data_IF_072626854540
#
_entry.id   IF_072626854540
#
_cell.length_a   1.000
_cell.length_b   1.000
_cell.length_c   1.000
_cell.angle_alpha   90.00
_cell.angle_beta   90.00
_cell.angle_gamma   90.00
#
_symmetry.space_group_name_H-M   'P 1'
#
loop_
_entity.id
_entity.type
_entity.pdbx_description
1 polymer ?
#
# COMPACT_ATOMS: atom_id res chain seq x y z
N UNK A 1 0.50 -1.83 -13.88
CA UNK A 1 1.92 -2.26 -13.01
C UNK A 1 1.15 -2.81 -11.78
N UNK A 2 1.49 -3.98 -11.36
CA UNK A 2 1.12 -4.90 -10.17
C UNK A 2 2.15 -4.83 -9.24
N UNK A 3 3.33 -4.76 -9.54
CA UNK A 3 4.23 -4.40 -8.34
C UNK A 3 4.87 -2.69 -8.47
N UNK A 4 4.79 -2.30 -7.50
CA UNK A 4 5.98 -1.12 -7.48
C UNK A 4 6.75 -0.57 -6.05
N UNK A 5 8.30 -0.80 -5.99
CA UNK A 5 9.15 -0.28 -5.13
C UNK A 5 9.34 1.11 -5.42
N UNK A 6 9.15 2.02 -4.11
CA UNK A 6 9.58 3.80 -4.18
C UNK A 6 10.53 3.54 -2.34
N UNK A 7 11.80 3.81 -2.61
CA UNK A 7 12.48 4.60 -1.67
C UNK A 7 11.80 6.08 -1.47
N UNK A 8 11.88 6.10 0.00
CA UNK A 8 11.22 7.72 0.44
C UNK A 8 12.03 7.99 1.38
N UNK A 9 12.05 9.44 1.15
CA UNK A 9 13.18 10.13 1.70
C UNK A 9 11.73 11.13 3.03
N UNK A 10 12.54 11.54 3.92
CA UNK A 10 11.81 12.22 5.27
C UNK A 10 12.09 13.79 4.86
N UNK A 11 11.13 14.26 4.53
CA UNK A 11 11.34 16.00 4.66
C UNK A 11 11.17 16.59 5.82
N UNK A 12 12.11 16.79 6.75
CA UNK A 12 11.75 17.04 8.41
C UNK A 12 10.24 18.25 7.77
N UNK A 13 9.05 17.75 8.71
CA UNK A 13 7.99 18.65 9.24
C UNK A 13 6.85 19.13 8.08
N UNK A 14 6.58 18.18 7.76
CA UNK A 14 5.03 18.30 7.56
C UNK A 14 4.06 18.42 8.82
N UNK A 15 3.00 19.76 9.22
CA UNK A 15 2.01 19.18 9.51
C UNK A 15 0.70 18.85 8.93
N UNK A 16 0.87 17.46 9.36
CA UNK A 16 -0.46 16.56 8.58
C UNK A 16 -1.73 16.71 9.10
N UNK A 17 -2.93 17.30 9.06
CA UNK A 17 -3.79 17.80 8.64
C UNK A 17 -4.43 16.31 8.82
N UNK A 18 -5.74 16.29 9.89
CA UNK A 18 -6.68 14.73 9.67
C UNK A 18 -7.65 14.82 8.30
N UNK A 19 -7.16 15.71 7.47
CA UNK A 19 -7.94 15.61 5.97
C UNK A 19 -6.75 15.89 5.04
N UNK A 20 -6.68 14.96 4.16
CA UNK A 20 -5.53 14.90 3.16
C UNK A 20 -5.81 15.40 1.73
N UNK A 21 -5.35 16.24 1.13
CA UNK A 21 -5.85 17.07 0.07
C UNK A 21 -4.59 16.11 -0.99
N UNK A 22 -5.67 15.70 -2.67
CA UNK A 22 -4.37 15.37 -3.65
C UNK A 22 -4.68 16.72 -4.43
N UNK A 23 -3.52 17.23 -4.60
CA UNK A 23 -3.41 17.95 -5.92
C UNK A 23 -3.09 17.54 -7.20
N UNK A 24 -4.15 17.45 -7.77
CA UNK A 24 -4.15 17.27 -9.54
C UNK A 24 -4.65 18.25 -10.29
N UNK A 25 -3.85 18.59 -11.29
CA UNK A 25 -4.11 19.75 -12.03
C UNK A 25 -5.03 20.54 -11.78
N UNK A 26 -6.92 19.92 -11.76
CA UNK A 26 -8.18 20.38 -12.11
C UNK A 26 -9.03 19.58 -11.09
N UNK A 27 -8.30 18.80 -10.25
CA UNK A 27 -9.08 17.93 -9.27
C UNK A 27 -8.22 17.83 -8.25
N UNK A 28 -9.04 18.59 -6.94
CA UNK A 28 -8.43 18.77 -5.38
C UNK A 28 -9.23 17.44 -4.25
N UNK A 29 -9.57 16.43 -4.84
CA UNK A 29 -10.28 15.08 -3.55
C UNK A 29 -9.45 15.38 -2.21
N UNK A 30 -10.53 15.34 -1.10
CA UNK A 30 -9.85 15.49 -0.10
C UNK A 30 -10.52 13.81 0.63
N UNK A 31 -10.03 13.26 1.53
CA UNK A 31 -10.06 11.90 1.95
C UNK A 31 -9.46 12.19 3.10
N UNK A 32 -9.76 10.84 4.09
CA UNK A 32 -9.39 10.73 5.43
C UNK A 32 -9.14 9.25 6.05
N UNK A 33 -8.31 9.05 6.73
CA UNK A 33 -8.19 7.17 7.14
C UNK A 33 -9.38 7.22 8.25
N UNK A 34 -10.07 6.04 7.93
CA UNK A 34 -11.15 5.85 8.83
C UNK A 34 -10.88 5.10 9.78
N UNK A 35 -9.92 4.02 9.62
CA UNK A 35 -9.59 2.89 10.02
C UNK A 35 -7.92 2.97 10.03
N UNK A 36 -7.03 2.78 11.34
CA UNK A 36 -5.64 2.71 11.49
C UNK A 36 -5.26 1.49 11.62
N UNK A 37 -4.31 0.78 10.96
CA UNK A 37 -3.39 -0.16 11.41
C UNK A 37 -2.82 0.23 13.12
N UNK A 38 -2.39 -1.51 13.46
CA UNK A 38 -1.17 -1.02 14.44
C UNK A 38 -0.03 -0.82 14.27
N UNK A 39 0.22 1.09 14.66
CA UNK A 39 1.12 2.03 14.33
C UNK A 39 2.10 1.10 15.27
N UNK A 40 2.32 0.09 15.80
CA UNK A 40 3.63 -0.16 16.78
C UNK A 40 4.38 -0.69 16.06
N UNK A 41 4.01 -1.15 14.70
CA UNK A 41 4.62 -2.01 13.67
C UNK A 41 5.29 -1.11 13.17
N UNK A 42 5.78 0.37 12.61
CA UNK A 42 6.11 1.22 12.22
C UNK A 42 6.90 1.66 13.74
N UNK A 43 7.06 1.57 14.44
CA UNK A 43 7.63 2.33 15.83
C UNK A 43 8.08 1.67 17.25
N UNK A 44 8.15 0.32 16.45
CA UNK A 44 8.40 -0.38 17.93
C UNK A 44 10.09 0.34 18.58
N UNK A 45 9.81 0.53 20.15
CA UNK A 45 10.56 1.06 21.00
C UNK A 45 11.89 -0.10 20.80
N UNK A 46 11.54 -1.39 20.40
CA UNK A 46 13.23 -2.20 20.43
C UNK A 46 14.20 -1.86 19.81
N UNK A 47 14.46 -0.96 19.06
CA UNK A 47 15.53 -0.36 18.32
C UNK A 47 15.09 -1.29 16.27
N UNK A 48 13.92 -1.89 16.14
CA UNK A 48 13.95 -1.95 14.63
C UNK A 48 12.84 -1.54 13.81
N UNK A 49 12.90 -0.19 13.33
CA UNK A 49 12.57 0.06 12.36
C UNK A 49 12.42 -0.88 11.42
N UNK A 50 11.31 -1.09 10.25
CA UNK A 50 11.02 -2.18 9.74
C UNK A 50 11.70 -1.48 8.28
N UNK A 51 12.61 -2.25 7.19
CA UNK A 51 13.04 -2.17 6.06
C UNK A 51 12.15 -1.87 5.30
N UNK A 52 11.34 -2.55 5.13
CA UNK A 52 9.91 -2.05 4.19
C UNK A 52 8.18 -2.13 4.76
N UNK A 53 7.79 -1.14 3.65
CA UNK A 53 6.18 -1.23 4.50
C UNK A 53 5.58 -1.81 3.16
N UNK A 54 4.90 -2.85 3.06
CA UNK A 54 4.00 -3.60 1.59
C UNK A 54 2.72 -3.26 2.17
N UNK A 55 2.46 -2.26 0.76
CA UNK A 55 0.91 -2.27 1.30
C UNK A 55 -0.11 -2.72 0.18
N UNK A 56 -0.68 -3.49 0.57
CA UNK A 56 -1.29 -4.46 -0.82
C UNK A 56 -2.94 -3.42 -0.99
N UNK A 57 -3.08 -3.41 -2.07
CA UNK A 57 -4.04 -2.83 -2.78
C UNK A 57 -5.26 -3.76 -3.01
N UNK A 58 -6.57 -3.52 -1.80
CA UNK A 58 -7.50 -4.68 -1.87
C UNK A 58 -8.65 -3.69 -1.78
N UNK A 59 -10.10 -4.35 -1.66
CA UNK A 59 -11.46 -4.07 -1.79
C UNK A 59 -12.11 -4.48 -0.35
N UNK A 60 -12.82 -3.86 -0.09
CA UNK A 60 -13.62 -4.16 1.36
C UNK A 60 -14.03 -6.12 1.66
N UNK A 61 -14.78 -6.34 0.61
CA UNK A 61 -15.59 -7.27 0.03
C UNK A 61 -14.49 -8.52 -0.21
N UNK A 62 -13.01 -8.07 -0.57
CA UNK A 62 -12.04 -9.53 -0.76
C UNK A 62 -11.33 -9.51 1.05
N UNK A 63 -12.07 -9.82 2.02
CA UNK A 63 -11.25 -10.76 3.09
C UNK A 63 -10.88 -12.25 3.38
N UNK A 64 -11.54 -12.69 2.28
CA UNK A 64 -10.92 -14.38 1.75
C UNK A 64 -9.45 -14.15 1.20
N UNK A 65 -9.40 -13.34 -0.03
CA UNK A 65 -7.85 -12.89 -0.62
C UNK A 65 -6.90 -12.23 -0.02
N UNK A 66 -7.27 -11.50 1.54
CA UNK A 66 -6.33 -10.80 1.76
C UNK A 66 -6.30 -11.83 3.52
N UNK A 67 -6.65 -13.18 3.58
CA UNK A 67 -6.61 -14.30 4.86
C UNK A 67 -5.59 -15.25 4.09
N UNK A 68 -5.91 -15.53 2.41
CA UNK A 68 -4.82 -16.13 2.04
C UNK A 68 -3.84 -15.57 2.07
N UNK A 69 -3.69 -13.91 1.22
CA UNK A 69 -2.01 -13.66 1.61
C UNK A 69 -1.47 -13.62 3.06
N UNK A 70 -1.82 -13.44 4.06
CA UNK A 70 -1.87 -13.45 5.63
C UNK A 70 -0.71 -14.84 5.77
N UNK A 71 -2.40 -16.11 5.14
CA UNK A 71 -1.65 -17.55 5.49
C UNK A 71 -0.57 -17.99 4.20
N UNK A 72 -0.35 -17.18 3.75
CA UNK A 72 1.11 -17.17 2.64
C UNK A 72 2.15 -16.65 2.43
N UNK A 73 2.28 -15.74 1.69
CA UNK A 73 3.62 -15.21 1.66
C UNK A 73 3.77 -14.00 2.90
N UNK A 74 2.86 -13.56 3.52
CA UNK A 74 2.78 -12.36 4.27
C UNK A 74 2.86 -13.37 6.18
N UNK A 75 3.16 -14.32 5.64
CA UNK A 75 3.32 -15.13 7.26
C UNK A 75 4.42 -15.09 7.48
N UNK A 76 4.70 -14.70 8.87
CA UNK A 76 5.97 -14.97 9.36
C UNK A 76 6.34 -16.80 9.70
N UNK A 77 5.25 -17.62 8.97
CA UNK A 77 5.42 -19.15 8.84
C UNK A 77 6.97 -19.21 7.94
N UNK A 78 6.53 -18.28 6.90
CA UNK A 78 6.83 -18.66 5.73
C UNK A 78 7.71 -17.57 5.09
N UNK A 79 7.72 -16.64 5.47
CA UNK A 79 9.02 -15.24 5.45
C UNK A 79 9.95 -15.17 6.90
N UNK A 80 11.02 -15.06 6.54
CA UNK A 80 12.20 -14.60 7.74
C UNK A 80 11.93 -13.10 7.61
N UNK A 81 11.49 -12.33 6.79
CA UNK A 81 11.39 -10.68 6.59
C UNK A 81 10.25 -9.97 7.48
N UNK A 82 8.49 -11.27 7.49
CA UNK A 82 7.68 -10.75 8.34
C UNK A 82 8.21 -11.02 9.60
N UNK A 83 8.60 -12.40 9.74
CA UNK A 83 9.00 -12.94 11.14
C UNK A 83 9.68 -11.86 11.90
N UNK A 84 10.85 -11.26 11.29
CA UNK A 84 12.00 -10.60 12.65
C UNK A 84 11.40 -9.13 12.09
N UNK A 85 9.92 -8.63 11.82
CA UNK A 85 9.52 -7.01 11.80
C UNK A 85 10.24 -6.11 10.20
N UNK A 86 11.48 -7.04 9.79
CA UNK A 86 12.18 -6.04 8.92
C UNK A 86 11.08 -5.76 7.54
N UNK A 87 10.19 -6.60 6.94
CA UNK A 87 9.15 -6.35 6.27
C UNK A 87 7.86 -6.12 6.99
N UNK A 88 7.11 -5.19 7.13
CA UNK A 88 5.59 -5.07 7.60
C UNK A 88 4.47 -4.65 6.75
N UNK A 89 3.64 -5.80 6.82
CA UNK A 89 2.21 -5.79 5.19
C UNK A 89 1.13 -4.64 5.80
N UNK A 90 0.21 -4.18 5.19
CA UNK A 90 -0.71 -3.69 5.49
C UNK A 90 -1.77 -3.80 4.34
N UNK A 91 -2.85 -3.34 4.61
CA UNK A 91 -3.90 -3.58 3.08
C UNK A 91 -4.79 -2.52 3.41
N UNK A 92 -4.53 -2.10 2.38
CA UNK A 92 -5.35 -0.43 2.36
C UNK A 92 -6.71 -1.05 1.23
N UNK A 93 -7.43 -0.03 1.78
CA UNK A 93 -9.01 -0.55 1.58
C UNK A 93 -9.54 1.12 1.32
N UNK A 94 -10.52 1.22 0.13
CA UNK A 94 -11.56 2.76 0.53
C UNK A 94 -12.93 2.06 1.05
N UNK A 95 -13.35 3.03 0.97
CA UNK A 95 -14.62 3.28 1.57
C UNK A 95 -15.54 2.39 1.29
N UNK A 96 -15.95 1.13 2.40
CA UNK A 96 -16.82 0.05 2.34
C UNK A 96 -18.32 0.56 1.35
N UNK A 97 -18.57 -0.50 0.65
CA UNK A 97 -19.86 -0.25 -0.22
C UNK A 97 -21.36 -0.22 0.25
N UNK A 98 -20.95 -1.30 1.46
CA UNK A 98 -22.51 -2.03 2.15
C UNK A 98 -22.41 -1.91 3.39
N UNK A 99 -23.07 -1.87 4.65
CA UNK A 99 -23.26 -1.98 5.76
C UNK A 99 -22.69 -3.73 6.40
N UNK A 100 -23.21 -4.69 5.44
CA UNK A 100 -22.09 -5.82 5.55
C UNK A 100 -20.79 -5.65 5.40
N UNK A 101 -20.64 -5.11 4.18
CA UNK A 101 -18.60 -5.12 4.81
C UNK A 101 -18.20 -4.07 5.72
N UNK A 102 -19.04 -3.20 5.69
CA UNK A 102 -18.87 -2.17 7.02
C UNK A 102 -18.35 -3.33 8.38
N UNK A 103 -19.40 -4.28 8.55
CA UNK A 103 -19.55 -4.89 9.25
C UNK A 103 -18.30 -5.77 9.47
N UNK A 104 -17.71 -6.77 8.49
CA UNK A 104 -17.14 -7.49 8.32
C UNK A 104 -15.12 -6.72 8.17
N UNK A 105 -15.15 -5.72 7.40
CA UNK A 105 -13.96 -5.19 7.61
C UNK A 105 -13.16 -4.89 9.53
N UNK A 106 -14.73 -4.20 10.07
CA UNK A 106 -14.48 -3.76 11.31
C UNK A 106 -13.88 -5.45 12.41
N UNK A 107 -14.56 -6.34 11.88
CA UNK A 107 -14.21 -7.78 12.50
C UNK A 107 -13.38 -7.92 12.01
N UNK A 108 -12.58 -7.89 11.04
CA UNK A 108 -11.31 -8.55 10.50
C UNK A 108 -10.07 -7.21 11.00
N UNK A 109 -10.42 -6.15 11.36
CA UNK A 109 -9.63 -4.84 11.61
C UNK A 109 -9.56 -5.42 13.27
N UNK A 110 -10.55 -5.73 13.78
CA UNK A 110 -9.97 -6.16 15.48
C UNK A 110 -9.60 -7.59 15.58
N UNK A 111 -9.18 -8.31 13.97
CA UNK A 111 -8.77 -9.81 14.09
C UNK A 111 -7.65 -9.56 14.43
N UNK A 112 -6.81 -8.49 13.22
CA UNK A 112 -5.65 -8.81 12.44
C UNK A 112 -5.22 -7.34 12.06
N UNK A 113 -5.59 -6.28 13.00
CA UNK A 113 -5.18 -4.64 12.86
C UNK A 113 -3.83 -4.44 12.34
N UNK A 114 -4.10 -4.99 10.95
CA UNK A 114 -3.77 -4.50 9.61
C UNK A 114 -4.29 -3.94 8.31
N UNK A 115 -5.60 -3.38 8.33
CA UNK A 115 -6.55 -2.42 7.83
C UNK A 115 -5.92 -1.15 7.62
N UNK A 116 -5.95 -0.27 6.73
CA UNK A 116 -5.99 0.82 5.85
C UNK A 116 -7.05 1.43 5.82
N UNK A 117 -7.76 2.00 6.27
CA UNK A 117 -8.91 2.19 5.46
C UNK A 117 -9.88 3.93 4.99
N UNK A 118 -9.61 4.29 4.19
CA UNK A 118 -10.06 5.44 3.66
C UNK A 118 -11.71 5.78 3.23
N UNK A 119 -12.24 6.69 3.31
CA UNK A 119 -13.57 7.39 2.47
C UNK A 119 -13.29 7.44 1.52
N UNK A 120 -11.97 7.25 0.77
CA UNK A 120 -12.32 7.12 -0.78
C UNK A 120 -13.59 6.43 -1.21
N UNK A 121 -13.88 6.89 -2.60
CA UNK A 121 -14.75 5.56 -2.87
C UNK A 121 -13.77 4.84 -3.94
N UNK A 122 -14.54 3.38 -3.96
CA UNK A 122 -14.05 2.46 -4.85
C UNK A 122 -14.45 2.18 -6.08
N UNK A 123 -13.17 2.54 -6.91
CA UNK A 123 -13.19 2.07 -8.43
C UNK A 123 -12.43 2.40 -8.73
N UNK A 124 -12.20 1.61 -9.70
CA UNK A 124 -10.91 0.96 -11.12
C UNK A 124 -10.15 2.89 -11.04
N UNK A 125 -11.05 3.67 -11.44
CA UNK A 125 -10.45 4.66 -12.23
C UNK A 125 -9.90 5.60 -10.89
N UNK A 126 -10.21 5.30 -9.29
CA UNK A 126 -10.15 5.93 -8.44
C UNK A 126 -8.67 4.92 -8.01
N UNK A 127 -8.06 4.14 -8.24
CA UNK A 127 -7.35 3.28 -7.56
C UNK A 127 -5.78 4.17 -7.45
N UNK A 128 -5.40 5.03 -8.18
CA UNK A 128 -4.09 6.39 -7.78
C UNK A 128 -4.37 6.99 -6.92
N UNK A 129 -5.79 7.11 -6.34
CA UNK A 129 -6.02 7.81 -4.81
C UNK A 129 -6.09 6.96 -3.62
N UNK A 130 -5.81 5.19 -4.00
CA UNK A 130 -5.81 4.13 -2.82
C UNK A 130 -4.16 4.53 -2.90
N UNK A 131 -3.52 4.57 -3.87
CA UNK A 131 -2.02 4.39 -4.06
C UNK A 131 -1.43 5.98 -3.40
N UNK A 132 -1.74 6.93 -3.91
CA UNK A 132 -1.72 8.34 -3.06
C UNK A 132 -1.89 7.89 -1.73
N UNK A 133 -2.88 7.80 -1.43
CA UNK A 133 -2.66 7.26 0.20
C UNK A 133 -2.18 6.31 1.14
N UNK A 134 -1.80 4.97 0.22
CA UNK A 134 -0.71 4.65 0.51
C UNK A 134 0.31 5.26 0.94
N UNK A 135 1.09 6.21 -0.18
CA UNK A 135 1.75 7.07 0.08
C UNK A 135 1.86 8.16 1.41
N UNK A 136 1.24 8.48 1.41
CA UNK A 136 0.41 9.32 2.52
C UNK A 136 0.61 9.20 4.16
N UNK A 137 0.19 7.90 3.77
CA UNK A 137 0.20 7.03 5.00
C UNK A 137 2.11 6.56 5.44
N UNK A 138 2.63 6.22 4.83
CA UNK A 138 3.54 5.45 4.88
C UNK A 138 4.59 6.58 5.29
N UNK A 139 4.48 8.17 4.74
CA UNK A 139 4.88 9.67 5.17
C UNK A 139 5.37 9.84 6.56
N UNK A 140 3.82 9.88 6.72
CA UNK A 140 3.17 9.90 8.03
C UNK A 140 3.40 8.97 9.16
N UNK A 141 3.15 7.94 9.04
CA UNK A 141 2.66 6.94 10.05
C UNK A 141 3.97 5.38 10.34
N UNK A 142 4.88 5.75 9.33
CA UNK A 142 6.12 4.73 8.78
C UNK A 142 7.35 5.31 8.40
N UNK A 143 7.13 6.90 8.44
CA UNK A 143 8.49 7.48 8.22
C UNK A 143 9.85 6.81 8.31
N UNK A 144 10.48 6.03 9.27
CA UNK A 144 11.96 5.11 9.14
C UNK A 144 11.84 4.26 8.27
N UNK A 145 10.90 3.73 7.74
CA UNK A 145 10.91 2.88 6.56
C UNK A 145 11.59 3.00 5.45
N UNK A 146 12.30 2.66 4.76
CA UNK A 146 13.28 2.73 3.77
C UNK A 146 12.60 2.55 2.73
N UNK A 147 11.67 1.77 2.37
CA UNK A 147 10.91 1.28 1.20
C UNK A 147 9.38 1.52 1.38
N UNK A 148 8.68 1.66 0.62
CA UNK A 148 7.08 1.41 0.54
C UNK A 148 6.96 0.31 -1.09
N UNK A 149 6.53 -0.68 -0.82
CA UNK A 149 6.45 -1.29 -2.20
C UNK A 149 4.78 -1.60 -1.76
N UNK A 150 3.93 -1.07 -3.14
CA UNK A 150 2.78 -0.96 -3.68
C UNK A 150 2.40 -2.33 -4.47
N UNK A 151 1.57 -3.01 -3.68
CA UNK A 151 0.94 -4.91 -4.48
C UNK A 151 0.01 -4.82 -4.45
N UNK A 152 -0.61 -5.29 -5.79
CA UNK A 152 -1.99 -5.51 -5.92
C UNK A 152 -2.81 -7.29 -5.14
N UNK A 153 -3.71 -7.39 -4.71
CA UNK A 153 -3.84 -8.40 -4.08
C UNK A 153 -3.80 -9.94 -4.98
N UNK A 154 -3.94 -9.95 -5.93
CA UNK A 154 -3.70 -10.99 -7.38
C UNK A 154 -2.53 -11.14 -7.75
N UNK A 155 -1.41 -10.97 -6.49
CA UNK A 155 -0.05 -11.33 -6.49
C UNK A 155 0.48 -11.79 -5.31
N UNK A 156 1.73 -12.93 -5.64
CA UNK A 156 2.09 -13.42 -4.68
C UNK A 156 3.99 -12.77 -5.15
N UNK A 157 4.07 -12.67 -3.39
CA UNK A 157 6.08 -12.21 -3.67
C UNK A 157 6.81 -12.94 -2.31
N UNK A 158 8.05 -13.24 -3.49
CA UNK A 158 8.61 -13.90 -2.53
C UNK A 158 9.83 -13.15 -1.60
N UNK A 159 9.59 -12.39 -0.50
CA UNK A 159 10.40 -11.43 0.06
C UNK A 159 11.39 -11.68 0.55
N UNK A 160 12.07 -12.28 0.90
CA UNK A 160 13.22 -12.93 1.46
C UNK A 160 14.36 -12.84 -0.30
N UNK A 161 14.14 -13.78 -0.96
CA UNK A 161 14.95 -13.46 -2.11
C UNK A 161 15.02 -12.33 -2.25
N UNK A 162 13.87 -11.84 -2.90
CA UNK A 162 13.58 -9.97 -2.88
C UNK A 162 14.67 -9.76 -2.22
N UNK A 163 14.70 -9.01 -1.20
CA UNK A 163 15.54 -8.60 -0.17
C UNK A 163 17.00 -8.74 -0.40
N UNK A 164 17.67 -10.01 -0.47
CA UNK A 164 18.73 -11.03 -0.50
C UNK A 164 19.17 -10.26 -1.89
N UNK A 165 18.38 -9.94 -3.00
CA UNK A 165 18.98 -10.00 -4.49
C UNK A 165 18.82 -8.48 -4.75
N UNK A 166 18.40 -7.54 -4.04
CA UNK A 166 18.67 -6.13 -3.87
C UNK A 166 20.27 -5.78 -3.47
N UNK A 167 21.37 -5.38 -4.52
CA UNK A 167 21.74 -4.59 -4.36
C UNK A 167 21.81 -3.54 -3.61
N UNK A 168 20.61 -2.95 -2.69
CA UNK A 168 20.36 -1.23 -2.22
C UNK A 168 22.09 -0.94 -1.65
N UNK A 169 22.55 -0.19 -2.99
CA UNK A 169 23.66 0.92 -2.89
C UNK A 169 23.36 1.80 -2.34
N UNK A 170 23.99 3.07 -2.07
CA UNK A 170 24.00 4.39 -1.01
C UNK A 170 23.59 5.12 -2.36
N UNK A 171 23.95 4.64 -3.53
CA UNK A 171 23.51 5.03 -4.44
C UNK A 171 21.87 5.48 -5.50
N UNK A 172 21.21 4.67 -4.47
CA UNK A 172 19.51 4.21 -4.82
C UNK A 172 18.62 5.24 -4.35
N UNK A 173 19.20 5.91 -3.91
CA UNK A 173 18.40 7.34 -3.30
C UNK A 173 17.44 7.76 -3.67
N UNK A 174 17.66 7.72 -5.19
CA UNK A 174 15.62 7.78 -6.07
C UNK A 174 15.42 6.58 -7.02
N UNK A 175 15.24 5.48 -6.31
CA UNK A 175 15.04 4.66 -7.38
C UNK A 175 13.54 4.31 -7.13
N UNK A 176 13.00 3.64 -8.13
CA UNK A 176 11.76 3.13 -8.85
C UNK A 176 11.54 1.68 -9.23
N UNK A 177 11.22 0.64 -8.41
CA UNK A 177 11.58 -0.54 -9.06
C UNK A 177 10.17 -1.24 -9.77
N UNK A 178 10.49 -1.26 -11.01
CA UNK A 178 9.64 -2.27 -11.32
C UNK A 178 9.77 -2.32 -13.05
N UNK A 179 8.69 -3.01 -13.40
CA UNK A 179 8.60 -3.33 -14.57
C UNK A 179 8.26 -2.44 -15.64
N UNK A 180 9.20 -1.27 -16.19
CA UNK A 180 8.99 0.02 -17.26
C UNK A 180 8.86 -0.45 -18.50
N UNK A 181 7.31 -0.25 -18.92
CA UNK A 181 6.88 -0.47 -20.17
C UNK A 181 7.38 1.42 -20.63
N UNK A 182 8.00 1.40 -22.07
CA UNK A 182 8.51 2.84 -22.39
C UNK A 182 7.48 2.53 -23.84
N UNK A 183 7.00 3.42 -24.14
CA UNK A 183 6.72 4.20 -25.36
C UNK A 183 5.02 3.35 -25.65
N UNK A 184 4.38 3.40 -24.69
CA UNK A 184 3.20 2.78 -24.47
C UNK A 184 2.09 4.08 -25.15
N UNK A 185 1.32 3.86 -26.09
CA UNK A 185 0.77 4.70 -26.88
C UNK A 185 -0.75 4.14 -25.76
N UNK A 186 -1.49 5.68 -26.10
CA UNK A 186 -3.21 5.61 -25.55
C UNK A 186 -3.64 4.88 -26.40
N UNK A 187 -4.26 3.75 -25.87
CA UNK A 187 -5.05 3.03 -26.31
C UNK A 187 -6.71 3.39 -26.45
N UNK A 188 -7.45 3.17 -27.50
CA UNK A 188 -8.38 4.58 -28.13
C UNK A 188 -9.65 3.12 -28.67
N UNK A 189 -9.45 1.45 -28.53
CA UNK A 189 -10.30 1.18 -29.17
C UNK A 189 -11.42 0.89 -27.70
N UNK A 190 -12.90 0.90 -27.31
CA UNK A 190 -13.72 1.34 -26.59
C UNK A 190 -13.87 -0.25 -25.95
N UNK A 191 -13.92 -1.47 -26.38
CA UNK A 191 -13.63 -2.80 -25.61
C UNK A 191 -12.39 -3.05 -24.71
N UNK A 192 -11.25 -1.96 -25.66
CA UNK A 192 -10.37 -2.61 -24.54
C UNK A 192 -10.25 -2.06 -22.95
N UNK A 193 -9.87 -2.90 -22.49
CA UNK A 193 -9.60 -2.58 -20.70
C UNK A 193 -9.34 -1.51 -20.30
N UNK A 194 -8.43 -0.78 -21.12
CA UNK A 194 -7.26 0.44 -21.28
C UNK A 194 -7.82 1.64 -22.26
N UNK A 195 -8.71 1.58 -22.40
CA UNK A 195 -9.20 2.69 -23.33
C UNK A 195 -9.64 4.06 -22.95
N UNK A 196 -9.18 4.93 -22.70
CA UNK A 196 -9.21 6.00 -22.54
C UNK A 196 -9.54 7.36 -24.13
N UNK A 197 -11.20 7.57 -24.05
CA UNK A 197 -12.00 8.40 -25.09
C UNK A 197 -11.50 10.10 -24.43
N UNK A 198 -10.99 10.58 -24.69
CA UNK A 198 -11.36 12.36 -25.18
C UNK A 198 -12.56 12.88 -25.21
#
# INVERSE_FOLDING_TARGET
MKISLLRIFHKRSVQYSAEHKVSLADFTPSYKYTILPNLSLCHDSREREPLMVVTVLSVASHSELRRAIRESWASAKYSDSIKTGRVVVFFILSSPASIYDVYKVQKEQVKYNDLIVTDLPETYENLFLKVYASLVFHQRYCPSARFLMKVDEDIAVHLDRMIESWTIDDQASRSLFCDVKRKTRRITDPRHKWSVLL
#
